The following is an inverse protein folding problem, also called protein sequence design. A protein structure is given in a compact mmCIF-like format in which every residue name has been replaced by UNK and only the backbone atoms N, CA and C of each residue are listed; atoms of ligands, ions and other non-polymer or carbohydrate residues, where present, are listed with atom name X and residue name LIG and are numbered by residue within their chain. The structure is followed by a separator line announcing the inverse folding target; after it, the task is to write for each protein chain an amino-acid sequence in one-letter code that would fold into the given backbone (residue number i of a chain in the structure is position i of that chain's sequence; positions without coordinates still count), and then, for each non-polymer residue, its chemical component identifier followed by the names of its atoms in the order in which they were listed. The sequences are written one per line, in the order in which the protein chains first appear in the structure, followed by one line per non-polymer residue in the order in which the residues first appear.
data_IF_902270877227
#
_entry.id   IF_902270877227
#
_cell.length_a   1.000
_cell.length_b   1.000
_cell.length_c   1.000
_cell.angle_alpha   90.00
_cell.angle_beta   90.00
_cell.angle_gamma   90.00
#
_symmetry.space_group_name_H-M   'P 1'
#
loop_
_entity.id
_entity.type
_entity.pdbx_description
1 polymer ?
#
# COMPACT_ATOMS: atom_id res chain seq x y z
N UNK A 1 -39.20 20.91 5.40
CA UNK A 1 -37.96 19.57 4.87
C UNK A 1 -36.39 19.36 5.86
N UNK A 2 -36.86 18.14 6.22
CA UNK A 2 -35.13 18.13 6.75
C UNK A 2 -34.20 17.83 5.51
N UNK A 3 -32.84 18.59 6.16
CA UNK A 3 -31.82 18.33 5.42
C UNK A 3 -31.38 16.88 5.59
N UNK A 4 -31.27 15.87 4.47
CA UNK A 4 -30.85 14.70 4.21
C UNK A 4 -29.20 14.80 4.56
N UNK A 5 -28.54 14.78 5.88
CA UNK A 5 -26.91 14.80 6.11
C UNK A 5 -26.74 13.99 5.60
N UNK A 6 -25.48 14.01 4.54
CA UNK A 6 -24.56 12.57 3.76
C UNK A 6 -23.60 12.70 4.92
N UNK A 7 -23.78 10.84 4.74
CA UNK A 7 -23.02 10.20 5.57
C UNK A 7 -21.44 10.46 5.49
N UNK A 8 -21.01 11.04 6.40
CA UNK A 8 -19.39 11.29 6.67
C UNK A 8 -18.73 9.69 5.79
N UNK A 9 -18.12 10.20 5.01
CA UNK A 9 -17.17 8.67 4.66
C UNK A 9 -16.03 8.18 5.39
N UNK A 10 -16.18 7.56 6.41
CA UNK A 10 -14.98 6.89 7.52
C UNK A 10 -13.99 6.43 5.95
N UNK A 11 -12.85 7.28 5.94
CA UNK A 11 -12.09 6.79 5.05
C UNK A 11 -11.49 5.83 5.38
N UNK A 12 -12.24 4.29 4.96
CA UNK A 12 -10.95 3.34 5.16
C UNK A 12 -9.88 3.03 3.95
N UNK A 13 -8.63 2.58 5.03
CA UNK A 13 -7.37 3.00 4.49
C UNK A 13 -7.34 1.82 3.46
N UNK A 14 -6.99 2.28 2.06
CA UNK A 14 -6.68 2.07 1.01
C UNK A 14 -5.93 0.19 1.25
N UNK A 15 -6.86 -0.63 1.16
CA UNK A 15 -5.84 -2.60 1.35
C UNK A 15 -5.04 -2.26 -0.18
N UNK A 16 -3.57 -3.19 0.42
CA UNK A 16 -2.86 -3.09 -0.79
C UNK A 16 -2.84 -4.56 -0.80
N UNK A 17 -2.33 -5.79 -2.04
CA UNK A 17 -1.88 -6.83 -1.77
C UNK A 17 -0.28 -7.35 -1.63
N UNK A 18 0.29 -7.44 -0.40
CA UNK A 18 1.24 -8.44 -0.26
C UNK A 18 1.74 -9.17 -1.51
N UNK A 19 2.74 -9.20 -1.87
CA UNK A 19 3.13 -10.08 -2.71
C UNK A 19 3.76 -11.53 -2.70
N UNK A 20 3.81 -11.52 -1.59
CA UNK A 20 4.29 -12.90 -1.67
C UNK A 20 3.60 -13.64 -0.63
N UNK A 21 2.62 -13.07 0.12
CA UNK A 21 1.41 -14.15 1.01
C UNK A 21 0.29 -14.08 0.09
N UNK A 22 -0.21 -12.88 -0.46
CA UNK A 22 -1.23 -12.67 -1.35
C UNK A 22 -2.43 -11.86 -0.92
N UNK A 23 -2.23 -11.27 0.76
CA UNK A 23 -2.89 -11.04 1.67
C UNK A 23 -3.31 -9.41 1.61
N UNK A 24 -4.45 -9.22 1.36
CA UNK A 24 -4.59 -7.91 1.39
C UNK A 24 -4.84 -7.12 2.86
N UNK A 25 -3.78 -6.27 2.82
CA UNK A 25 -3.31 -5.37 4.10
C UNK A 25 -3.15 -3.86 3.93
N UNK A 26 -3.83 -3.36 5.61
CA UNK A 26 -3.42 -2.19 5.13
C UNK A 26 -1.88 -1.49 5.09
N UNK A 27 -1.73 -0.24 4.61
CA UNK A 27 -0.60 0.26 4.06
C UNK A 27 0.71 0.20 5.17
N UNK A 28 0.17 0.55 6.37
CA UNK A 28 1.14 0.68 7.84
C UNK A 28 1.66 -0.94 8.28
N UNK A 29 1.29 -2.02 7.30
CA UNK A 29 1.33 -3.39 7.36
C UNK A 29 2.68 -4.19 6.82
N UNK A 30 2.51 -2.97 5.70
CA UNK A 30 3.34 -3.21 4.57
C UNK A 30 4.39 -2.41 4.79
N UNK A 31 5.83 -2.98 3.32
CA UNK A 31 6.93 -2.28 2.83
C UNK A 31 6.68 -1.91 1.72
N UNK A 32 7.05 -0.54 1.14
CA UNK A 32 6.94 -0.51 -0.42
C UNK A 32 8.14 -0.85 -0.95
N UNK A 33 8.12 -1.63 -2.39
CA UNK A 33 9.56 -1.35 -3.03
C UNK A 33 9.07 -1.20 -4.39
N UNK A 34 10.84 -0.61 -5.15
CA UNK A 34 9.89 -0.29 -6.87
C UNK A 34 11.26 -1.09 -7.18
N UNK A 35 10.99 -1.33 -8.61
CA UNK A 35 11.73 -1.48 -9.62
C UNK A 35 12.54 -0.43 -10.29
N UNK A 36 13.76 -0.20 -9.59
CA UNK A 36 14.88 1.25 -10.23
C UNK A 36 14.81 0.89 -11.68
N UNK A 37 15.86 1.74 -12.32
CA UNK A 37 16.42 1.60 -13.44
C UNK A 37 17.52 0.49 -13.51
N UNK A 38 17.40 -0.62 -14.44
CA UNK A 38 18.74 -1.52 -14.22
C UNK A 38 17.89 -2.65 -13.89
N UNK A 39 16.98 -2.45 -13.74
CA UNK A 39 15.95 -4.09 -12.62
C UNK A 39 16.14 -3.69 -10.93
N UNK A 40 16.94 -2.95 -10.68
CA UNK A 40 17.13 -2.80 -8.88
C UNK A 40 16.32 -3.25 -8.40
N UNK A 41 15.78 -3.88 -7.45
CA UNK A 41 14.86 -3.38 -6.22
C UNK A 41 15.46 -2.27 -5.35
N UNK A 42 14.13 -1.43 -5.18
CA UNK A 42 14.70 -0.46 -3.94
C UNK A 42 13.39 -0.37 -3.16
N UNK A 43 13.62 0.02 -1.43
CA UNK A 43 12.74 0.63 -1.13
C UNK A 43 13.02 1.69 -1.04
N UNK A 44 10.92 1.66 -0.78
CA UNK A 44 10.70 2.96 -1.07
C UNK A 44 9.54 3.47 0.36
N UNK A 45 9.96 3.84 1.51
CA UNK A 45 9.34 3.93 2.78
C UNK A 45 9.08 5.29 2.59
N UNK A 46 9.21 6.17 1.90
CA UNK A 46 8.08 7.46 1.56
C UNK A 46 7.04 6.96 0.94
N UNK A 47 6.99 6.16 -0.08
CA UNK A 47 5.79 6.06 -0.90
C UNK A 47 6.32 7.03 -2.68
N UNK A 48 7.15 7.85 -2.59
CA UNK A 48 7.38 9.29 -3.04
C UNK A 48 8.06 8.90 -4.80
N UNK A 49 8.90 7.33 -4.44
CA UNK A 49 9.09 6.84 -6.23
C UNK A 49 8.58 6.10 -7.47
N UNK A 50 8.74 7.42 -8.27
CA UNK A 50 8.07 6.81 -9.69
C UNK A 50 7.98 4.89 -10.24
N UNK A 51 7.24 4.59 -10.67
CA UNK A 51 7.32 3.25 -11.59
C UNK A 51 6.61 2.54 -10.87
N UNK A 52 6.62 1.06 -10.82
CA UNK A 52 5.84 -0.05 -10.47
C UNK A 52 6.13 -0.31 -9.58
N UNK A 53 5.28 0.14 -8.17
CA UNK A 53 5.56 -0.29 -6.56
C UNK A 53 5.03 -1.85 -6.79
N UNK A 54 6.20 -2.77 -5.50
CA UNK A 54 5.68 -3.83 -5.18
C UNK A 54 5.27 -3.72 -3.54
N UNK A 55 4.34 -4.16 -2.75
CA UNK A 55 4.11 -4.45 -1.28
C UNK A 55 4.61 -5.60 -1.03
N UNK A 56 5.28 -5.63 0.50
CA UNK A 56 5.65 -6.88 0.90
C UNK A 56 5.07 -7.14 2.41
N UNK A 57 4.72 -7.47 3.33
CA UNK A 57 4.33 -7.71 4.40
C UNK A 57 5.53 -7.04 5.26
N UNK A 58 5.48 -6.45 6.34
CA UNK A 58 6.85 -6.84 7.12
C UNK A 58 7.06 -7.24 8.30
N UNK A 59 6.96 -8.63 7.82
CA UNK A 59 7.70 -9.90 8.42
C UNK A 59 8.89 -10.28 8.12
N UNK A 60 9.35 -10.97 8.75
CA UNK A 60 10.47 -12.29 7.84
C UNK A 60 10.25 -13.05 7.31
N UNK A 61 9.19 -13.63 7.32
CA UNK A 61 8.76 -14.81 7.18
C UNK A 61 8.23 -14.11 5.09
N UNK A 62 7.98 -12.85 4.90
CA UNK A 62 7.03 -12.80 3.81
C UNK A 62 8.51 -12.34 2.77
#
# INVERSE_FOLDING_TARGET
MAARARPMRTQEEPLRRCIVGGESLPKERLMRFVVGPGGVVCPDVAGALPGRGLWVEATRAA
#
